data_IF_460066453604
#
_entry.id   IF_460066453604
#
_cell.length_a   1.000
_cell.length_b   1.000
_cell.length_c   1.000
_cell.angle_alpha   90.00
_cell.angle_beta   90.00
_cell.angle_gamma   90.00
#
_symmetry.space_group_name_H-M   'P 1'
#
loop_
_entity.id
_entity.type
_entity.pdbx_description
1 polymer ?
#
# COMPACT_ATOMS: atom_id res chain seq x y z
N UNK A 1 -18.86 -11.00 13.59
CA UNK A 1 -18.19 -9.87 13.11
C UNK A 1 -18.52 -8.99 13.79
N UNK A 2 -17.96 -7.77 15.18
CA UNK A 2 -17.85 -7.02 16.02
C UNK A 2 -18.22 -5.90 15.21
N UNK A 3 -19.35 -4.78 15.94
CA UNK A 3 -19.42 -3.79 14.85
C UNK A 3 -17.91 -2.83 14.46
N UNK A 4 -17.47 -3.29 15.97
CA UNK A 4 -16.25 -1.98 15.97
C UNK A 4 -15.03 -2.57 15.32
N UNK A 5 -15.07 -3.85 14.88
CA UNK A 5 -13.82 -4.00 14.06
C UNK A 5 -14.01 -3.90 12.76
N UNK A 6 -15.51 -3.75 12.66
CA UNK A 6 -15.97 -3.17 10.99
C UNK A 6 -15.10 -1.58 11.07
N UNK A 7 -15.55 -1.07 12.00
CA UNK A 7 -15.77 0.24 12.04
C UNK A 7 -14.11 0.79 11.89
N UNK A 8 -13.08 0.16 13.00
CA UNK A 8 -11.90 0.57 13.60
C UNK A 8 -10.72 0.10 13.08
N UNK A 9 -11.12 -1.42 12.69
CA UNK A 9 -9.83 -2.29 12.31
C UNK A 9 -8.73 -1.80 10.98
N UNK A 10 -8.91 -1.19 10.62
CA UNK A 10 -8.02 -0.53 9.58
C UNK A 10 -8.34 -1.53 8.21
N UNK A 11 -8.89 -2.33 7.97
CA UNK A 11 -8.65 -3.88 7.22
C UNK A 11 -9.42 -2.94 6.00
N UNK A 12 -8.31 -3.27 4.94
CA UNK A 12 -9.22 -2.98 3.75
C UNK A 12 -8.76 -1.35 3.79
N UNK A 13 -8.33 -0.77 4.50
CA UNK A 13 -7.34 0.44 4.26
C UNK A 13 -6.24 0.69 3.41
N UNK A 14 -7.23 0.98 1.62
CA UNK A 14 -6.00 1.07 0.97
C UNK A 14 -4.62 1.70 1.22
N UNK A 15 -5.08 3.17 1.72
CA UNK A 15 -3.73 4.11 1.33
C UNK A 15 -3.12 3.83 2.57
N UNK A 16 -3.58 3.50 4.01
CA UNK A 16 -2.77 3.13 4.72
C UNK A 16 -1.91 2.35 4.88
N UNK A 17 -2.34 1.01 3.72
CA UNK A 17 -1.75 -0.34 3.38
C UNK A 17 -0.57 0.20 2.41
N UNK A 18 -0.97 1.15 1.89
CA UNK A 18 0.30 1.94 1.05
C UNK A 18 1.54 2.94 1.84
N UNK A 19 1.26 3.49 2.92
CA UNK A 19 2.21 3.99 3.38
C UNK A 19 2.97 2.83 4.30
N UNK A 20 2.23 2.13 4.85
CA UNK A 20 2.84 1.05 5.58
C UNK A 20 3.95 -0.04 4.57
N UNK A 21 3.08 0.03 3.72
CA UNK A 21 4.23 -1.02 2.61
C UNK A 21 5.82 0.18 2.17
N UNK A 22 5.35 1.48 2.28
CA UNK A 22 6.49 1.85 1.85
C UNK A 22 7.41 2.06 2.57
N UNK A 23 7.15 2.09 3.96
CA UNK A 23 7.98 2.49 4.96
C UNK A 23 8.76 1.04 5.53
N UNK A 24 8.23 -0.49 4.97
CA UNK A 24 8.68 -1.39 5.13
C UNK A 24 9.34 -1.94 3.52
N UNK A 25 9.23 -1.59 2.75
CA UNK A 25 9.77 -1.58 1.65
C UNK A 25 11.41 -0.76 1.46
N UNK A 26 11.51 0.57 2.03
CA UNK A 26 12.59 1.12 2.05
C UNK A 26 12.78 1.58 3.76
N UNK A 27 13.09 0.93 4.24
CA UNK A 27 13.60 1.04 5.98
C UNK A 27 15.05 1.10 5.76
N UNK A 28 14.83 3.10 5.95
CA UNK A 28 16.51 2.95 6.23
C UNK A 28 17.38 3.62 7.59
N UNK A 29 18.35 2.40 8.04
CA UNK A 29 18.45 2.47 9.37
C UNK A 29 19.17 3.74 9.68
N UNK A 30 19.93 5.00 8.64
CA UNK A 30 20.67 5.95 8.74
C UNK A 30 21.34 5.97 9.85
N UNK A 31 21.74 6.88 11.16
CA UNK A 31 22.45 7.38 12.11
C UNK A 31 21.87 6.34 13.27
N UNK A 32 20.71 5.61 12.98
CA UNK A 32 20.35 5.05 14.20
C UNK A 32 20.55 4.14 14.73
N UNK A 33 20.70 4.00 16.74
CA UNK A 33 21.48 2.38 16.93
C UNK A 33 20.22 1.49 16.39
N UNK A 34 21.28 0.32 16.70
CA UNK A 34 20.28 -0.90 15.95
C UNK A 34 19.29 -1.25 16.71
N UNK A 35 19.18 -1.16 17.95
CA UNK A 35 18.16 -1.23 19.32
C UNK A 35 16.91 -0.31 18.12
N UNK A 36 17.03 0.75 18.02
CA UNK A 36 15.66 1.62 17.78
C UNK A 36 15.55 1.96 16.51
N UNK A 37 16.74 1.31 15.77
CA UNK A 37 16.00 0.99 14.38
C UNK A 37 15.45 -0.41 14.14
N UNK A 38 16.04 -1.32 15.31
CA UNK A 38 14.59 -2.73 14.93
C UNK A 38 13.24 -2.25 15.87
N UNK A 39 12.84 -1.62 17.07
CA UNK A 39 12.14 -1.28 17.32
C UNK A 39 11.55 -0.45 16.72
N UNK A 40 11.66 0.62 15.49
CA UNK A 40 10.86 1.24 14.65
C UNK A 40 10.55 -0.17 13.60
N UNK A 41 11.35 -0.94 12.69
CA UNK A 41 10.92 -2.01 11.98
C UNK A 41 9.94 -2.90 12.28
N UNK A 42 10.25 -2.84 13.77
CA UNK A 42 9.24 -4.18 13.86
C UNK A 42 7.74 -3.69 14.40
N UNK A 43 7.55 -2.48 14.58
CA UNK A 43 6.48 -1.85 14.73
C UNK A 43 5.77 -1.65 13.23
N UNK A 44 6.71 -1.62 11.83
CA UNK A 44 5.59 -1.22 10.87
C UNK A 44 5.78 -2.76 10.28
N UNK A 45 6.37 -3.63 11.01
CA UNK A 45 6.00 -5.05 10.49
C UNK A 45 4.95 -5.74 11.33
N UNK A 46 4.24 -5.25 12.81
CA UNK A 46 3.40 -5.33 12.84
C UNK A 46 2.21 -4.91 12.14
N UNK A 47 2.12 -3.80 12.39
CA UNK A 47 1.09 -3.09 11.75
C UNK A 47 0.75 -3.80 10.51
N UNK A 48 1.96 -4.25 9.27
CA UNK A 48 1.61 -4.53 7.88
C UNK A 48 0.66 -5.91 8.48
N UNK A 49 1.03 -6.82 9.40
CA UNK A 49 0.52 -8.09 9.37
C UNK A 49 -0.72 -8.12 10.17
N UNK A 50 -0.79 -7.02 10.81
CA UNK A 50 -2.34 -6.69 11.09
C UNK A 50 -3.59 -6.24 9.72
N UNK A 51 -2.76 -5.40 9.11
CA UNK A 51 -3.43 -4.76 7.59
C UNK A 51 -3.72 -5.60 6.73
N UNK A 52 -2.61 -6.85 7.03
CA UNK A 52 -2.68 -8.40 5.78
C UNK A 52 -2.45 -9.12 6.44
N UNK A 53 -3.25 -9.60 7.46
CA UNK A 53 -3.24 -11.01 8.09
C UNK A 53 -2.34 -12.19 7.18
N UNK A 54 -1.76 -13.13 7.27
CA UNK A 54 -1.48 -13.94 6.64
C UNK A 54 -2.89 -14.77 6.94
N UNK A 55 -3.16 -15.50 5.57
CA UNK A 55 -4.68 -16.43 5.12
C UNK A 55 -4.29 -18.06 4.72
N UNK A 56 -4.82 -18.93 5.16
CA UNK A 56 -4.90 -20.36 4.33
C UNK A 56 -5.60 -20.12 3.11
N UNK A 57 -6.58 -19.15 2.31
CA UNK A 57 -7.21 -19.16 1.43
C UNK A 57 -6.31 -18.40 0.20
N UNK A 58 -5.73 -19.54 -0.62
CA UNK A 58 -5.10 -18.92 -1.71
C UNK A 58 -5.65 -18.10 -2.82
N UNK A 59 -6.79 -17.74 -2.54
CA UNK A 59 -7.52 -16.76 -3.02
C UNK A 59 -7.25 -15.13 -2.49
N UNK A 60 -7.11 -15.33 -1.24
CA UNK A 60 -6.83 -14.62 -0.53
C UNK A 60 -5.01 -13.49 -0.57
N UNK A 61 -4.67 -15.00 -0.39
CA UNK A 61 -3.08 -14.61 -0.83
C UNK A 61 -2.76 -13.46 -2.35
N UNK A 62 -3.00 -14.36 -3.10
CA UNK A 62 -3.28 -13.84 -4.56
C UNK A 62 -3.81 -12.26 -4.79
N UNK A 63 -4.91 -12.27 -4.20
CA UNK A 63 -5.66 -10.61 -3.81
C UNK A 63 -4.38 -9.93 -2.94
N UNK A 64 -3.37 -10.39 -1.94
CA UNK A 64 -3.02 -9.99 -1.31
C UNK A 64 -1.52 -9.24 -2.28
N UNK A 65 -1.02 -10.32 -2.74
CA UNK A 65 0.18 -10.59 -3.97
C UNK A 65 -0.07 -9.57 -4.72
N UNK A 66 -1.44 -9.04 -5.57
CA UNK A 66 -1.85 -8.24 -6.71
C UNK A 66 -1.42 -7.29 -5.82
N UNK A 67 -2.24 -6.70 -4.99
CA UNK A 67 -2.16 -5.62 -4.23
C UNK A 67 -0.82 -4.88 -3.47
N UNK A 68 0.31 -5.67 -3.31
CA UNK A 68 0.92 -5.62 -3.22
C UNK A 68 1.91 -5.10 -4.32
N UNK A 69 1.97 -5.70 -5.65
CA UNK A 69 2.54 -5.52 -7.02
C UNK A 69 1.78 -4.42 -7.67
N UNK A 70 0.95 -3.55 -7.17
CA UNK A 70 0.43 -2.23 -7.55
C UNK A 70 0.36 -1.09 -6.50
N UNK A 71 0.96 -1.31 -5.31
CA UNK A 71 1.31 -0.94 -4.31
C UNK A 71 3.10 -0.80 -4.67
N UNK A 72 4.08 -1.27 -4.86
CA UNK A 72 5.40 -1.16 -5.38
C UNK A 72 5.06 -0.26 -7.00
N UNK A 73 4.40 -0.77 -7.66
CA UNK A 73 4.44 -0.02 -9.46
C UNK A 73 4.18 1.68 -8.39
N UNK A 74 2.90 1.88 -7.96
CA UNK A 74 2.84 3.17 -7.36
C UNK A 74 3.60 3.74 -6.53
N UNK A 75 4.33 3.08 -6.04
CA UNK A 75 5.86 3.75 -5.00
C UNK A 75 7.01 4.16 -5.85
N UNK A 76 6.76 3.86 -6.78
CA UNK A 76 7.97 4.07 -7.89
C UNK A 76 8.01 5.37 -8.83
N UNK A 77 6.73 5.85 -8.83
CA UNK A 77 6.22 6.60 -9.80
C UNK A 77 6.34 8.37 -9.19
N UNK A 78 7.15 8.66 -10.38
CA UNK A 78 7.56 10.19 -10.28
C UNK A 78 6.53 10.94 -9.54
N UNK A 79 6.75 12.33 -8.85
CA UNK A 79 5.64 13.40 -8.25
C UNK A 79 4.50 13.90 -9.38
N UNK A 80 4.88 13.78 -10.59
CA UNK A 80 4.09 14.05 -12.05
C UNK A 80 2.70 13.36 -11.83
N UNK A 81 2.81 12.14 -11.62
CA UNK A 81 1.66 11.49 -11.04
C UNK A 81 0.91 11.59 -9.55
N UNK A 82 1.11 12.04 -8.79
CA UNK A 82 0.46 12.35 -7.40
C UNK A 82 -1.12 12.03 -7.60
N UNK A 83 -1.51 13.06 -8.47
CA UNK A 83 -2.73 13.02 -8.63
C UNK A 83 -3.85 11.90 -8.97
N UNK A 84 -2.45 10.90 -9.84
CA UNK A 84 -3.10 9.90 -10.33
C UNK A 84 -3.39 8.58 -9.17
N UNK A 85 -2.22 8.97 -8.85
CA UNK A 85 -1.54 8.20 -7.09
C UNK A 85 -3.12 8.37 -6.38
N UNK A 86 -2.99 9.41 -5.89
CA UNK A 86 -4.53 9.90 -4.73
C UNK A 86 -5.86 9.24 -5.11
N UNK A 87 -5.94 9.47 -6.62
CA UNK A 87 -7.22 8.95 -7.32
C UNK A 87 -7.58 7.31 -7.01
N UNK A 88 -6.14 6.71 -7.40
CA UNK A 88 -6.20 4.79 -7.44
C UNK A 88 -6.41 4.56 -5.93
N UNK A 89 -5.96 5.36 -5.13
CA UNK A 89 -5.86 5.15 -3.15
C UNK A 89 -7.26 5.78 -2.92
N UNK A 90 -7.70 6.46 -3.07
CA UNK A 90 -8.66 6.54 -2.62
C UNK A 90 -9.96 5.54 -3.40
N UNK A 91 -10.04 4.91 -4.06
CA UNK A 91 -10.36 4.02 -4.68
C UNK A 91 -10.75 2.97 -3.88
N UNK A 92 -12.30 2.30 -3.44
CA UNK A 92 -12.54 1.06 -2.93
C UNK A 92 -12.46 -0.12 -3.03
N UNK A 93 -11.40 -0.30 -4.17
CA UNK A 93 -10.48 -1.43 -4.80
C UNK A 93 -8.94 -0.66 -5.78
N UNK A 94 -8.31 -0.89 -5.03
CA UNK A 94 -6.95 -1.27 -5.84
C UNK A 94 -7.02 -2.56 -6.88
N UNK A 95 -7.38 -1.61 -8.34
CA UNK A 95 -7.82 -2.58 -9.29
C UNK A 95 -6.07 -3.56 -9.83
N UNK A 96 -6.78 -4.51 -10.56
CA UNK A 96 -4.99 -5.12 -10.82
C UNK A 96 -4.15 -4.29 -11.60
N UNK A 97 -2.78 -4.48 -11.63
CA UNK A 97 -1.57 -3.83 -11.81
C UNK A 97 -1.76 -3.39 -12.84
N UNK A 98 -2.51 -4.00 -14.08
CA UNK A 98 -2.81 -3.92 -15.46
C UNK A 98 -3.93 -2.60 -15.91
N UNK A 99 -4.83 -2.42 -14.94
CA UNK A 99 -5.82 -1.53 -14.68
C UNK A 99 -5.54 -0.37 -13.97
N UNK A 100 -4.33 -0.59 -13.15
CA UNK A 100 -3.59 0.75 -12.34
C UNK A 100 -2.83 1.22 -13.68
N UNK A 101 -2.20 0.63 -13.96
CA UNK A 101 -1.35 1.09 -15.47
C UNK A 101 -1.70 1.69 -16.29
N UNK A 102 -3.55 1.19 -16.99
CA UNK A 102 -4.22 2.01 -17.54
C UNK A 102 -4.63 3.45 -17.10
N UNK A 103 -4.93 3.54 -16.26
CA UNK A 103 -5.33 4.51 -15.26
C UNK A 103 -4.26 5.23 -15.25
N UNK A 104 -2.92 5.39 -14.74
CA UNK A 104 -2.02 6.26 -14.83
C UNK A 104 -1.47 6.67 -16.26
N UNK A 105 -1.51 5.65 -16.85
CA UNK A 105 -1.49 5.92 -18.81
C UNK A 105 -2.59 7.12 -19.37
N UNK A 106 -3.89 7.12 -18.68
CA UNK A 106 -4.60 8.42 -19.03
C UNK A 106 -4.17 9.51 -18.48
N UNK A 107 -3.48 9.97 -17.15
CA UNK A 107 -3.60 10.88 -16.72
C UNK A 107 -2.15 11.36 -17.66
N UNK A 108 -1.31 10.57 -18.02
CA UNK A 108 -0.09 11.16 -18.82
C UNK A 108 -0.26 12.01 -19.88
N UNK A 109 -1.35 11.40 -21.07
CA UNK A 109 -1.94 11.73 -22.37
C UNK A 109 -3.18 13.19 -22.23
N UNK A 110 -3.53 13.39 -21.25
CA UNK A 110 -4.26 14.90 -20.57
C UNK A 110 -3.63 15.27 -20.27
N UNK A 111 -3.49 16.74 -21.49
CA UNK A 111 -2.29 18.10 -21.58
C UNK A 111 -2.92 18.95 -20.50
N UNK A 112 -1.89 19.06 -19.61
CA UNK A 112 -2.21 20.02 -18.34
C UNK A 112 -2.85 21.40 -19.25
N UNK A 113 -3.84 21.60 -18.91
CA UNK A 113 -4.33 22.82 -19.04
C UNK A 113 -3.45 23.87 -18.36
#
# INVERSE_FOLDING_TARGET
MDYLDFLYSGKGNVSRMYDVWNAFHCPEKGAKSLIAYFMDFKKVYEELNALMPFSPDVRVQQAQQEQMAVTSFLSGLSSKFETAKSQILSGSNIGSLQEVFSRVLRTENVPSS
#
